data_IF_686505630851
#
_entry.id   IF_686505630851
#
_cell.length_a   1.000
_cell.length_b   1.000
_cell.length_c   1.000
_cell.angle_alpha   90.00
_cell.angle_beta   90.00
_cell.angle_gamma   90.00
#
_symmetry.space_group_name_H-M   'P 1'
#
loop_
_entity.id
_entity.type
_entity.pdbx_description
1 polymer ?
#
# COMPACT_ATOMS: atom_id res chain seq x y z
N UNK A 1 -9.31 23.94 1.26
CA UNK A 1 -9.06 22.83 1.23
C UNK A 1 -8.00 22.06 1.18
N UNK A 2 -8.46 20.97 1.97
CA UNK A 2 -7.32 19.73 2.55
C UNK A 2 -7.43 18.99 1.45
N UNK A 3 -5.69 18.48 0.92
CA UNK A 3 -5.38 17.32 0.29
C UNK A 3 -5.00 15.95 1.43
N UNK A 4 -5.48 15.09 0.85
CA UNK A 4 -5.54 13.98 2.05
C UNK A 4 -4.48 12.92 1.60
N UNK A 5 -3.84 12.74 2.28
CA UNK A 5 -3.26 11.23 2.12
C UNK A 5 -3.64 9.78 3.11
N UNK A 6 -3.77 9.02 2.10
CA UNK A 6 -3.81 7.54 2.91
C UNK A 6 -3.18 6.81 2.99
N UNK A 7 -2.80 5.89 4.10
CA UNK A 7 -1.42 4.93 4.20
C UNK A 7 -2.24 4.36 4.89
N UNK A 8 -1.50 2.71 4.91
CA UNK A 8 -2.15 2.21 6.10
C UNK A 8 -1.22 1.89 7.07
N UNK A 9 -1.56 1.66 8.57
CA UNK A 9 -1.08 1.88 9.64
C UNK A 9 -0.84 0.62 9.98
N UNK A 10 -0.78 -1.02 9.44
CA UNK A 10 -0.11 -1.82 9.61
C UNK A 10 0.78 -2.70 8.67
N UNK A 11 0.78 -3.82 8.58
CA UNK A 11 1.17 -4.38 7.44
C UNK A 11 1.02 -4.77 6.21
N UNK A 12 -0.05 -3.62 5.33
CA UNK A 12 -1.01 -3.70 4.68
C UNK A 12 -2.16 -4.51 4.58
N UNK A 13 -3.64 -4.88 3.50
CA UNK A 13 -4.67 -4.86 3.46
C UNK A 13 -5.36 -4.63 4.59
N UNK A 14 -4.93 -3.25 5.07
CA UNK A 14 -5.88 -2.74 6.28
C UNK A 14 -7.72 -2.37 5.73
N UNK A 15 -7.67 -2.50 4.22
CA UNK A 15 -9.46 -2.31 3.88
C UNK A 15 -9.29 -1.24 2.76
N UNK A 16 -7.85 -0.38 2.69
CA UNK A 16 -7.07 0.76 2.34
C UNK A 16 -8.80 1.01 0.95
N UNK A 17 -8.75 -0.12 0.18
CA UNK A 17 -9.17 0.10 -1.53
C UNK A 17 -10.93 0.31 -1.29
N UNK A 18 -11.84 0.19 -0.14
CA UNK A 18 -12.65 1.06 0.55
C UNK A 18 -12.44 2.29 0.72
N UNK A 19 -11.94 2.52 1.71
CA UNK A 19 -11.67 4.08 2.16
C UNK A 19 -11.17 5.02 1.03
N UNK A 20 -10.12 4.55 0.20
CA UNK A 20 -10.05 5.24 -1.14
C UNK A 20 -10.80 5.42 -1.84
N UNK A 21 -11.84 4.40 -2.07
CA UNK A 21 -12.60 4.24 -2.74
C UNK A 21 -13.79 5.64 -2.66
N UNK A 22 -14.13 5.54 -1.57
CA UNK A 22 -15.19 6.34 -0.43
C UNK A 22 -14.63 8.12 -0.38
N UNK A 23 -13.22 7.90 -0.42
CA UNK A 23 -13.06 9.65 -0.58
C UNK A 23 -12.45 9.58 -1.76
N UNK A 24 -12.27 8.84 -3.09
CA UNK A 24 -12.21 9.36 -4.10
C UNK A 24 -13.31 10.28 -4.76
N UNK A 25 -14.74 9.93 -4.72
CA UNK A 25 -15.71 10.66 -4.86
C UNK A 25 -15.95 11.96 -4.60
N UNK A 26 -15.18 12.50 -3.67
CA UNK A 26 -14.70 14.05 -2.52
C UNK A 26 -13.56 14.56 -3.34
N UNK A 27 -12.59 13.66 -4.05
CA UNK A 27 -11.39 14.22 -4.74
C UNK A 27 -11.62 14.82 -6.28
N UNK A 28 -10.78 15.86 -6.72
CA UNK A 28 -10.83 16.24 -8.06
C UNK A 28 -9.53 15.35 -8.36
N UNK A 29 -8.65 14.67 -7.93
CA UNK A 29 -7.37 14.12 -8.45
C UNK A 29 -6.87 13.09 -7.19
N UNK A 30 -6.61 11.69 -8.13
CA UNK A 30 -5.87 10.97 -6.95
C UNK A 30 -4.74 10.27 -7.29
N UNK A 31 -4.10 10.15 -7.07
CA UNK A 31 -2.49 10.22 -7.14
C UNK A 31 -1.83 8.90 -6.25
N UNK A 32 -1.35 7.81 -7.15
CA UNK A 32 -0.78 6.73 -6.41
C UNK A 32 1.00 7.23 -6.94
N UNK A 33 1.61 7.76 -5.27
CA UNK A 33 2.95 8.29 -5.40
C UNK A 33 4.04 7.09 -4.98
N UNK A 34 3.84 5.90 -4.72
CA UNK A 34 4.93 4.82 -4.31
C UNK A 34 4.64 3.15 -4.74
N UNK A 35 5.42 2.16 -4.67
CA UNK A 35 5.30 1.30 -4.90
C UNK A 35 5.37 0.96 -6.66
N UNK A 36 4.16 -0.14 -6.85
CA UNK A 36 4.55 -0.28 -7.93
C UNK A 36 2.84 -1.68 -8.10
N UNK A 37 2.86 -2.31 -9.26
CA UNK A 37 2.20 -3.30 -9.45
C UNK A 37 1.84 -4.60 -8.43
N UNK A 38 2.48 -4.41 -7.58
CA UNK A 38 2.55 -5.37 -6.45
C UNK A 38 1.54 -5.68 -5.26
N UNK A 39 0.88 -4.39 -5.37
CA UNK A 39 -0.24 -3.93 -4.63
C UNK A 39 -1.64 -3.86 -4.92
N UNK A 40 -2.30 -5.00 -4.92
CA UNK A 40 -3.75 -5.12 -5.83
C UNK A 40 -4.89 -4.99 -4.29
N UNK A 41 -5.81 -3.75 -4.81
CA UNK A 41 -6.72 -3.00 -4.16
C UNK A 41 -8.19 -3.77 -4.92
N UNK A 42 -8.89 -3.94 -4.30
CA UNK A 42 -9.94 -4.64 -4.80
C UNK A 42 -11.45 -3.20 -4.45
N UNK A 43 -12.05 -2.82 -5.66
CA UNK A 43 -13.09 -1.68 -5.54
C UNK A 43 -14.20 -2.38 -5.97
N UNK A 44 -15.21 -2.05 -5.21
CA UNK A 44 -16.93 -2.10 -5.63
C UNK A 44 -17.73 -0.90 -5.98
N UNK A 45 -17.54 -0.51 -7.29
CA UNK A 45 -18.56 0.03 -7.43
C UNK A 45 -20.00 -0.21 -8.33
N UNK A 46 -21.33 0.47 -7.98
CA UNK A 46 -22.36 0.00 -8.64
C UNK A 46 -22.42 -1.59 -8.89
N UNK A 47 -22.22 -2.65 -7.89
CA UNK A 47 -21.96 -3.59 -7.64
C UNK A 47 -21.36 -4.62 -8.78
N UNK A 48 -20.07 -3.91 -9.22
CA UNK A 48 -19.51 -4.38 -9.94
C UNK A 48 -17.87 -4.43 -9.52
N UNK A 49 -17.51 -5.94 -9.44
CA UNK A 49 -15.69 -5.41 -8.49
C UNK A 49 -14.86 -5.34 -9.71
N UNK A 50 -13.53 -4.26 -9.23
CA UNK A 50 -12.38 -3.83 -9.97
C UNK A 50 -11.64 -4.22 -8.99
N UNK A 51 -10.66 -5.19 -9.79
CA UNK A 51 -8.86 -5.40 -9.07
C UNK A 51 -7.85 -4.63 -10.10
N UNK A 52 -7.80 -3.53 -9.08
CA UNK A 52 -6.49 -2.78 -9.46
C UNK A 52 -5.18 -3.00 -8.85
N UNK A 53 -3.88 -2.72 -9.81
CA UNK A 53 -2.76 -3.32 -9.37
C UNK A 53 -1.76 -1.82 -9.35
N UNK A 54 -1.72 -1.25 -10.24
CA UNK A 54 -1.20 0.23 -10.95
C UNK A 54 -1.53 1.20 -11.00
N UNK A 55 -2.98 1.32 -11.81
CA UNK A 55 -3.72 2.08 -11.60
C UNK A 55 -4.45 3.07 -10.36
N UNK A 56 -4.31 4.12 -10.00
CA UNK A 56 -5.14 4.38 -8.72
C UNK A 56 -6.57 4.29 -8.91
N UNK A 57 -7.48 4.43 -7.77
CA UNK A 57 -8.86 4.33 -7.44
C UNK A 57 -9.73 5.46 -8.55
N UNK A 58 -9.42 6.41 -8.57
CA UNK A 58 -9.52 7.78 -9.12
C UNK A 58 -10.60 7.16 -11.15
N UNK A 59 -9.45 5.98 -11.07
CA UNK A 59 -9.89 5.79 -12.64
C UNK A 59 -11.26 5.13 -12.74
N UNK A 60 -11.34 4.23 -12.10
CA UNK A 60 -13.41 3.54 -12.27
C UNK A 60 -14.40 4.47 -11.67
N UNK A 61 -13.88 5.98 -11.12
CA UNK A 61 -14.89 7.00 -11.08
C UNK A 61 -14.51 8.47 -12.45
N UNK A 62 -13.38 7.74 -13.15
CA UNK A 62 -13.50 9.14 -14.35
C UNK A 62 -12.98 10.34 -13.48
N UNK A 63 -12.23 9.75 -12.54
CA UNK A 63 -11.23 10.72 -11.90
C UNK A 63 -10.13 11.15 -12.60
N UNK A 64 -9.71 12.04 -12.73
CA UNK A 64 -7.93 12.61 -13.22
C UNK A 64 -7.08 11.69 -11.86
N UNK A 65 -6.84 10.76 -12.56
CA UNK A 65 -5.89 9.91 -11.67
C UNK A 65 -4.05 10.14 -12.44
N UNK A 66 -3.55 10.01 -11.30
CA UNK A 66 -1.99 10.21 -11.57
C UNK A 66 -1.10 8.98 -11.20
N UNK A 67 0.05 8.84 -11.51
CA UNK A 67 0.63 7.71 -11.18
C UNK A 67 2.12 8.93 -11.52
N UNK A 68 2.49 9.21 -9.99
CA UNK A 68 3.39 9.68 -9.51
C UNK A 68 5.03 9.09 -9.88
N UNK A 69 6.11 9.85 -9.92
CA UNK A 69 7.77 9.71 -10.04
C UNK A 69 8.22 8.62 -9.24
N UNK A 70 7.20 8.38 -7.75
CA UNK A 70 7.84 7.68 -6.59
C UNK A 70 7.37 6.03 -7.14
N UNK A 71 6.46 5.66 -7.93
CA UNK A 71 6.24 4.44 -8.26
C UNK A 71 7.08 3.61 -9.46
N UNK A 72 7.29 2.88 -9.19
CA UNK A 72 8.22 1.59 -10.51
C UNK A 72 7.00 1.02 -11.27
N UNK A 73 6.60 1.13 -12.46
CA UNK A 73 6.25 0.78 -13.63
C UNK A 73 6.97 -0.02 -14.35
N UNK A 74 5.67 -1.29 -14.52
CA UNK A 74 5.83 -2.11 -15.54
C UNK A 74 4.89 -1.91 -17.09
N UNK A 75 5.36 -1.39 -17.75
CA UNK A 75 4.96 -0.85 -18.75
C UNK A 75 3.93 -1.93 -19.47
N UNK A 76 4.29 -3.19 -19.63
CA UNK A 76 2.95 -4.21 -20.07
C UNK A 76 2.11 -4.49 -19.23
N UNK A 77 2.19 -4.67 -17.99
CA UNK A 77 1.39 -4.48 -16.62
C UNK A 77 0.21 -3.77 -16.72
N UNK A 78 0.85 -2.33 -17.12
CA UNK A 78 -0.22 -0.91 -17.07
C UNK A 78 -1.12 -1.09 -18.44
N UNK A 79 -0.59 -1.38 -19.21
CA UNK A 79 -1.12 -1.48 -20.85
C UNK A 79 -2.27 -2.81 -20.39
N UNK A 80 -1.52 -3.79 -19.79
CA UNK A 80 -2.94 -5.01 -19.74
C UNK A 80 -4.07 -4.97 -18.70
N UNK A 81 -3.64 -3.59 -17.82
CA UNK A 81 -4.70 -3.12 -16.30
C UNK A 81 -5.49 -2.23 -17.19
N UNK A 82 -4.84 -1.28 -18.22
CA UNK A 82 -6.01 -0.68 -19.13
C UNK A 82 -6.96 -1.08 -19.58
N UNK A 83 -6.27 -2.31 -20.42
CA UNK A 83 -7.54 -3.29 -21.48
C UNK A 83 -8.54 -4.06 -21.07
N UNK A 84 -8.08 -4.60 -19.53
CA UNK A 84 -8.90 -5.14 -18.78
C UNK A 84 -10.45 -4.24 -18.07
N UNK A 85 -9.34 -3.06 -17.82
CA UNK A 85 -10.71 -1.77 -17.51
C UNK A 85 -11.34 -1.49 -18.96
N UNK A 86 -11.11 -1.24 -20.05
CA UNK A 86 -11.51 -1.30 -21.17
C UNK A 86 -12.98 -2.51 -21.11
N UNK A 87 -13.13 -3.60 -21.00
CA UNK A 87 -13.91 -5.02 -20.90
C UNK A 87 -14.84 -4.17 -20.09
N UNK A 88 -14.75 -3.78 -19.16
CA UNK A 88 -15.26 -3.16 -18.30
C UNK A 88 -16.67 -1.97 -18.80
N UNK A 89 -16.16 -1.70 -19.78
CA UNK A 89 -16.71 -0.02 -20.35
C UNK A 89 -16.18 1.25 -20.40
N UNK A 90 -14.84 0.87 -19.13
CA UNK A 90 -13.97 2.11 -18.96
C UNK A 90 -12.68 2.17 -19.56
N UNK A 91 -13.00 3.35 -20.88
CA UNK A 91 -12.17 3.45 -21.45
C UNK A 91 -10.78 4.81 -20.54
N UNK A 92 -9.80 4.34 -20.63
CA UNK A 92 -8.63 5.08 -20.13
C UNK A 92 -8.24 6.19 -20.90
N UNK A 93 -8.22 7.29 -20.91
CA UNK A 93 -7.60 8.03 -21.77
C UNK A 93 -6.66 9.20 -21.34
N UNK A 94 -5.65 9.25 -22.20
CA UNK A 94 -4.39 10.74 -21.42
C UNK A 94 -5.06 11.78 -20.78
N UNK A 95 -6.23 12.16 -20.35
CA UNK A 95 -7.00 13.17 -20.09
C UNK A 95 -6.96 12.91 -18.71
N UNK A 96 -7.55 11.12 -18.56
CA UNK A 96 -8.00 10.84 -17.19
C UNK A 96 -6.74 9.85 -16.65
N UNK A 97 -6.11 9.79 -17.26
CA UNK A 97 -4.65 9.45 -16.63
C UNK A 97 -3.45 10.13 -17.29
N UNK A 98 -2.66 10.22 -15.86
CA UNK A 98 -1.76 11.08 -16.63
C UNK A 98 -0.15 9.79 -15.33
N UNK A 99 0.77 9.91 -16.31
CA UNK A 99 2.10 9.16 -15.70
C UNK A 99 3.18 9.88 -15.57
N UNK A 100 4.07 10.13 -14.69
CA UNK A 100 4.93 10.86 -14.31
C UNK A 100 6.28 10.18 -15.62
N UNK A 101 6.62 11.58 -16.33
CA UNK A 101 7.35 11.10 -17.52
C UNK A 101 8.74 10.73 -17.19
N UNK A 102 9.51 10.98 -15.96
CA UNK A 102 10.35 10.25 -15.06
C UNK A 102 10.23 9.34 -14.26
N UNK A 103 9.10 8.66 -14.21
CA UNK A 103 9.17 7.60 -13.51
C UNK A 103 9.61 6.43 -13.75
N UNK A 104 10.30 5.50 -13.38
CA UNK A 104 11.36 4.21 -13.36
C UNK A 104 9.96 2.89 -14.33
N UNK A 105 11.06 2.53 -15.04
CA UNK A 105 10.94 1.05 -15.70
C UNK A 105 10.37 -0.25 -15.15
N UNK A 106 9.80 -0.97 -14.60
CA UNK A 106 10.12 -2.14 -14.35
C UNK A 106 10.21 -3.27 -15.89
N UNK A 107 11.74 -3.85 -16.26
CA UNK A 107 12.10 -4.94 -17.18
C UNK A 107 11.81 -5.84 -16.71
N UNK A 108 12.06 -6.86 -17.50
CA UNK A 108 11.94 -8.35 -17.38
C UNK A 108 12.99 -8.86 -16.53
N UNK A 109 13.65 -8.17 -16.75
CA UNK A 109 15.20 -8.31 -15.91
C UNK A 109 15.31 -8.46 -14.51
N UNK A 110 14.20 -7.72 -14.26
CA UNK A 110 14.08 -7.18 -12.49
C UNK A 110 13.11 -8.40 -12.08
N UNK A 111 11.80 -8.96 -12.98
CA UNK A 111 11.22 -10.24 -12.73
C UNK A 111 12.12 -11.07 -12.30
N UNK A 112 12.97 -11.31 -13.28
CA UNK A 112 14.00 -12.73 -13.25
C UNK A 112 14.49 -12.53 -11.74
N UNK A 113 15.29 -11.68 -11.80
CA UNK A 113 15.74 -11.23 -10.14
C UNK A 113 15.22 -11.34 -9.55
N UNK A 114 14.25 -10.99 -9.02
CA UNK A 114 13.29 -10.86 -7.91
C UNK A 114 12.96 -12.29 -7.98
N UNK A 115 12.74 -13.36 -8.68
CA UNK A 115 11.97 -14.74 -8.79
C UNK A 115 13.45 -15.47 -8.33
N UNK A 116 14.44 -14.98 -8.59
CA UNK A 116 15.50 -16.44 -7.96
C UNK A 116 16.30 -16.21 -6.54
N UNK A 117 16.42 -14.84 -6.30
CA UNK A 117 16.03 -14.66 -4.81
C UNK A 117 14.94 -15.02 -4.36
N UNK A 118 13.79 -15.22 -4.64
CA UNK A 118 12.89 -15.89 -3.94
C UNK A 118 12.78 -17.19 -4.07
N UNK A 119 13.13 -18.16 -4.94
CA UNK A 119 13.58 -19.49 -5.44
C UNK A 119 15.02 -20.07 -4.61
N UNK A 120 15.95 -19.25 -3.84
CA UNK A 120 17.25 -19.48 -3.11
C UNK A 120 16.67 -20.30 -2.27
N UNK A 121 17.25 -21.51 -1.85
CA UNK A 121 17.22 -21.98 -1.01
C UNK A 121 17.66 -21.66 0.69
N UNK A 122 18.08 -20.26 0.41
CA UNK A 122 18.24 -19.44 1.44
C UNK A 122 17.49 -19.01 2.82
N UNK A 123 17.53 -18.76 4.13
CA UNK A 123 16.60 -18.67 4.70
C UNK A 123 16.25 -16.66 4.96
N UNK A 124 16.57 -15.98 3.66
CA UNK A 124 16.63 -14.64 3.16
C UNK A 124 15.24 -14.51 2.78
N UNK A 125 14.71 -15.80 2.80
CA UNK A 125 13.50 -15.50 1.66
C UNK A 125 12.19 -13.99 2.45
N UNK A 126 12.32 -13.18 1.37
CA UNK A 126 11.52 -12.07 1.99
C UNK A 126 9.98 -12.25 1.73
N UNK A 127 9.29 -13.09 0.70
CA UNK A 127 7.99 -13.61 1.04
C UNK A 127 7.29 -12.41 -0.56
N UNK A 128 8.69 -12.02 -1.58
CA UNK A 128 7.91 -11.00 -2.45
C UNK A 128 6.80 -11.80 -3.67
N UNK A 129 6.66 -10.50 -4.09
CA UNK A 129 5.61 -11.01 -5.49
C UNK A 129 5.85 -11.10 -6.50
N UNK A 130 7.13 -11.58 -6.65
CA UNK A 130 7.79 -11.48 -8.03
C UNK A 130 7.60 -10.66 -9.28
N UNK A 131 7.76 -9.72 -8.79
CA UNK A 131 7.31 -8.47 -9.46
C UNK A 131 8.00 -7.72 -10.05
N UNK A 132 9.31 -7.97 -9.69
CA UNK A 132 10.17 -6.97 -9.74
C UNK A 132 10.90 -6.08 -9.62
N UNK A 133 9.77 -5.44 -8.36
CA UNK A 133 9.92 -4.22 -7.67
C UNK A 133 11.02 -3.83 -6.76
N UNK A 134 11.32 -4.96 -6.40
CA UNK A 134 12.70 -4.33 -5.30
C UNK A 134 13.75 -4.42 -6.16
N UNK A 135 14.41 -4.99 -7.66
CA UNK A 135 15.29 -4.72 -8.44
C UNK A 135 15.31 -3.40 -8.83
N UNK A 136 13.75 -3.12 -9.45
CA UNK A 136 13.75 -1.67 -10.46
C UNK A 136 14.05 -0.73 -9.25
N UNK A 137 13.61 -0.37 -7.93
CA UNK A 137 14.09 0.41 -7.40
C UNK A 137 15.29 0.55 -6.54
N UNK A 138 16.36 -0.63 -6.57
CA UNK A 138 17.64 -0.55 -6.93
C UNK A 138 18.47 0.19 -7.68
N UNK A 139 17.89 -0.14 -8.99
CA UNK A 139 18.51 0.86 -9.81
C UNK A 139 18.08 2.14 -10.28
N UNK A 140 16.83 2.19 -9.74
CA UNK A 140 16.59 3.88 -9.60
C UNK A 140 17.45 4.14 -9.09
N UNK A 141 17.50 3.85 -7.83
CA UNK A 141 18.69 4.28 -6.33
C UNK A 141 20.07 4.44 -7.21
N UNK A 142 20.81 3.06 -7.90
CA UNK A 142 21.77 3.05 -8.26
C UNK A 142 22.00 3.98 -9.98
N UNK A 143 21.15 5.04 -10.11
CA UNK A 143 20.95 5.63 -11.25
C UNK A 143 21.30 4.92 -12.43
N UNK A 144 20.92 3.63 -12.60
CA UNK A 144 20.80 3.13 -14.29
C UNK A 144 19.50 2.38 -15.02
N UNK A 145 18.69 3.37 -13.95
CA UNK A 145 16.96 2.79 -14.66
C UNK A 145 17.23 3.95 -15.67
N UNK A 146 15.61 2.30 -16.29
CA UNK A 146 15.45 3.26 -17.50
C UNK A 146 13.96 4.35 -16.94
N UNK A 147 13.40 5.26 -17.53
CA UNK A 147 12.86 6.17 -17.27
C UNK A 147 11.39 6.20 -18.15
N UNK A 148 10.51 6.53 -18.24
CA UNK A 148 9.02 6.76 -19.53
C UNK A 148 9.11 7.70 -20.35
N UNK A 149 9.93 8.39 -19.79
CA UNK A 149 10.62 9.11 -21.04
C UNK A 149 11.83 9.02 -22.16
N UNK A 150 12.34 7.95 -21.74
CA UNK A 150 13.32 7.18 -22.51
C UNK A 150 12.77 6.34 -23.63
N UNK A 151 11.38 6.16 -23.54
CA UNK A 151 10.86 5.64 -24.61
C UNK A 151 10.62 6.62 -25.94
N UNK A 152 10.91 7.78 -25.76
CA UNK A 152 10.75 8.66 -26.87
C UNK A 152 11.86 8.78 -27.89
N UNK A 153 13.12 8.30 -27.68
CA UNK A 153 14.14 8.21 -28.24
C UNK A 153 14.63 6.86 -28.45
N UNK A 154 15.10 6.23 -29.49
CA UNK A 154 15.40 5.11 -29.69
C UNK A 154 17.28 4.95 -29.46
N UNK A 155 17.93 6.19 -29.26
CA UNK A 155 19.31 6.44 -29.06
C UNK A 155 19.53 6.33 -27.86
N UNK A 156 18.78 7.13 -26.96
CA UNK A 156 18.88 7.25 -25.61
C UNK A 156 18.60 6.10 -24.69
N UNK A 157 17.23 5.39 -25.55
CA UNK A 157 17.24 4.08 -24.90
C UNK A 157 18.14 2.84 -24.81
N UNK A 158 18.69 3.00 -26.01
CA UNK A 158 19.69 2.38 -26.11
C UNK A 158 20.66 1.91 -25.61
N UNK A 159 21.27 3.53 -25.37
CA UNK A 159 22.29 3.63 -24.57
C UNK A 159 22.19 3.45 -22.95
N UNK A 160 21.16 3.72 -22.60
CA UNK A 160 20.53 3.47 -21.13
C UNK A 160 20.25 1.79 -20.74
N UNK A 161 20.15 0.87 -22.01
CA UNK A 161 19.96 -0.13 -21.61
C UNK A 161 20.92 -0.86 -21.89
N UNK A 162 21.97 -0.76 -22.31
CA UNK A 162 23.53 -0.69 -22.82
C UNK A 162 24.16 -0.67 -21.51
N UNK A 163 23.99 0.60 -20.38
CA UNK A 163 24.84 1.17 -19.20
C UNK A 163 24.42 -0.19 -18.08
N UNK A 164 22.69 -0.57 -18.37
CA UNK A 164 21.93 -1.30 -17.20
C UNK A 164 22.21 -2.41 -17.10
N UNK A 165 22.59 -3.08 -18.43
CA UNK A 165 22.53 -4.73 -19.34
C UNK A 165 24.44 -4.96 -18.96
N UNK A 166 25.44 -3.88 -18.89
CA UNK A 166 26.44 -4.14 -18.29
C UNK A 166 26.39 -4.87 -16.66
N UNK A 167 26.22 -3.99 -15.87
CA UNK A 167 25.71 -4.30 -14.63
C UNK A 167 24.65 -6.04 -14.44
N UNK A 168 23.88 -6.12 -14.83
CA UNK A 168 22.56 -7.32 -14.95
C UNK A 168 23.19 -8.36 -15.51
N UNK A 169 23.40 -8.21 -16.90
CA UNK A 169 24.31 -9.22 -17.21
C UNK A 169 25.65 -9.77 -16.65
N UNK A 170 26.33 -9.14 -16.06
CA UNK A 170 27.70 -9.39 -15.20
C UNK A 170 27.04 -10.26 -14.28
N UNK A 171 26.18 -9.97 -13.33
CA UNK A 171 25.48 -10.15 -12.58
C UNK A 171 24.72 -11.64 -12.91
N UNK A 172 23.92 -12.06 -13.93
CA UNK A 172 23.19 -13.09 -14.56
C UNK A 172 24.37 -14.57 -14.84
N UNK A 173 25.44 -13.83 -15.20
CA UNK A 173 26.67 -14.50 -15.70
C UNK A 173 27.22 -15.13 -14.70
N UNK A 174 27.51 -14.42 -13.55
CA UNK A 174 28.18 -14.86 -11.74
C UNK A 174 26.93 -15.87 -11.14
N UNK A 175 25.72 -16.04 -11.15
CA UNK A 175 24.43 -16.72 -10.89
C UNK A 175 24.24 -17.78 -11.88
N UNK A 176 25.00 -18.01 -13.10
CA UNK A 176 25.11 -18.28 -14.12
C UNK A 176 23.61 -18.90 -14.62
N UNK A 177 23.16 -17.85 -15.12
CA UNK A 177 21.99 -17.38 -16.04
C UNK A 177 22.75 -16.59 -17.15
N UNK A 178 21.32 -17.38 -18.42
CA UNK A 178 21.38 -16.65 -19.62
C UNK A 178 21.83 -14.79 -19.24
N UNK A 179 22.43 -14.23 -20.46
CA UNK A 179 22.38 -12.78 -20.76
C UNK A 179 21.04 -12.30 -21.08
N UNK A 180 20.88 -11.32 -21.24
CA UNK A 180 19.74 -9.91 -21.93
C UNK A 180 20.32 -9.90 -23.24
N UNK A 181 19.47 -10.42 -24.13
CA UNK A 181 19.92 -9.51 -25.55
C UNK A 181 18.95 -8.02 -25.40
N UNK A 182 19.85 -7.25 -25.58
CA UNK A 182 20.17 -5.48 -25.43
C UNK A 182 18.99 -5.28 -26.49
N UNK A 183 19.37 -5.38 -27.94
CA UNK A 183 18.68 -5.52 -29.07
C UNK A 183 17.05 -6.04 -29.24
N UNK A 184 16.71 -6.99 -29.00
CA UNK A 184 15.52 -7.60 -28.48
C UNK A 184 14.71 -6.86 -27.25
N UNK A 185 15.41 -6.38 -26.70
CA UNK A 185 15.07 -5.39 -24.98
C UNK A 185 14.35 -4.39 -25.70
N UNK A 186 15.28 -3.75 -26.56
CA UNK A 186 15.02 -2.20 -27.41
C UNK A 186 13.86 -2.36 -27.92
N UNK A 187 13.63 -3.16 -28.94
CA UNK A 187 12.55 -3.40 -29.67
C UNK A 187 11.02 -3.68 -28.88
N UNK A 188 11.47 -4.31 -28.15
CA UNK A 188 10.01 -4.55 -27.30
C UNK A 188 9.46 -3.54 -26.42
N UNK A 189 10.51 -2.66 -25.64
CA UNK A 189 10.00 -1.48 -25.38
C UNK A 189 9.55 -0.46 -26.19
N UNK A 190 9.97 -0.35 -27.25
CA UNK A 190 10.15 0.83 -28.58
C UNK A 190 8.49 -0.07 -29.33
N UNK A 191 8.05 -1.12 -29.40
CA UNK A 191 6.77 -1.72 -29.76
C UNK A 191 5.57 -1.22 -28.60
N UNK A 192 5.88 -1.36 -27.30
CA UNK A 192 4.67 -0.40 -26.20
C UNK A 192 4.96 1.33 -26.19
N UNK A 193 5.87 1.53 -26.55
CA UNK A 193 5.99 3.10 -26.65
C UNK A 193 4.62 4.00 -26.87
N UNK A 194 4.43 3.47 -28.23
CA UNK A 194 3.44 4.19 -29.02
C UNK A 194 1.63 4.24 -27.43
N UNK A 195 1.69 3.43 -27.39
CA UNK A 195 0.31 2.90 -26.58
C UNK A 195 0.60 3.61 -24.81
N UNK A 196 1.93 3.83 -24.34
CA UNK A 196 2.38 4.34 -22.86
C UNK A 196 2.58 5.92 -22.82
N UNK A 197 3.59 6.42 -24.09
CA UNK A 197 3.88 7.80 -23.96
C UNK A 197 2.75 8.51 -24.29
N UNK A 198 1.53 8.69 -24.45
CA UNK A 198 0.31 9.49 -24.49
C UNK A 198 0.00 10.29 -23.18
N UNK A 199 0.33 8.98 -22.29
CA UNK A 199 0.13 9.15 -20.70
C UNK A 199 1.14 10.02 -20.14
N UNK A 200 2.10 10.27 -20.60
CA UNK A 200 3.46 10.71 -19.96
C UNK A 200 3.55 12.15 -19.49
N UNK A 201 3.51 12.71 -18.75
CA UNK A 201 3.59 13.83 -18.38
C UNK A 201 4.18 14.50 -16.99
N UNK A 202 4.83 16.32 -17.14
CA UNK A 202 5.42 16.67 -16.19
C UNK A 202 4.41 16.81 -14.93
N UNK A 203 4.15 15.38 -14.15
CA UNK A 203 3.17 15.92 -13.35
C UNK A 203 3.36 16.52 -12.38
N UNK A 204 4.63 16.49 -11.89
CA UNK A 204 5.10 17.34 -10.70
C UNK A 204 4.39 19.06 -10.77
N UNK A 205 4.16 19.70 -12.14
CA UNK A 205 3.63 21.17 -12.68
C UNK A 205 2.29 20.88 -12.32
N UNK A 206 1.97 19.36 -13.52
CA UNK A 206 0.32 19.69 -13.26
C UNK A 206 -0.28 19.36 -11.76
N UNK A 207 0.15 18.60 -10.96
CA UNK A 207 -0.40 18.76 -9.47
C UNK A 207 -0.18 20.03 -8.67
N UNK A 208 1.20 20.74 -9.59
CA UNK A 208 1.38 22.56 -8.36
C UNK A 208 0.20 22.97 -9.08
N UNK A 209 -0.19 23.39 -10.30
CA UNK A 209 -1.21 23.98 -11.34
C UNK A 209 -2.40 23.32 -10.49
N UNK A 210 -2.99 21.93 -10.07
CA UNK A 210 -3.97 21.52 -9.82
C UNK A 210 -4.51 22.16 -8.21
N UNK A 211 -3.24 22.10 -7.78
CA UNK A 211 -3.48 22.38 -6.34
C UNK A 211 -3.27 24.11 -5.94
N UNK A 212 -2.52 24.74 -6.40
CA UNK A 212 -2.71 26.19 -6.76
C UNK A 212 -4.23 26.72 -7.54
N UNK A 213 -4.87 26.18 -7.69
CA UNK A 213 -6.51 25.80 -8.77
C UNK A 213 -7.49 25.37 -7.22
N UNK A 214 -6.80 25.27 -6.66
CA UNK A 214 -7.79 24.88 -4.83
C UNK A 214 -8.17 23.37 -5.21
N UNK A 215 -7.88 22.83 -6.37
CA UNK A 215 -8.37 21.04 -6.44
C UNK A 215 -7.61 19.96 -4.98
N UNK A 216 -8.83 19.40 -4.97
CA UNK A 216 -8.90 18.05 -3.65
C UNK A 216 -7.91 17.16 -4.45
N UNK A 217 -6.79 17.12 -3.65
CA UNK A 217 -5.70 15.93 -3.98
C UNK A 217 -6.00 14.47 -3.13
N UNK A 218 -6.15 13.30 -3.22
CA UNK A 218 -6.14 12.17 -2.78
C UNK A 218 -4.76 11.50 -3.30
N UNK A 219 -4.00 11.42 -2.48
CA UNK A 219 -2.83 10.38 -2.24
C UNK A 219 -3.20 8.87 -1.76
N UNK A 220 -3.20 8.26 -2.36
CA UNK A 220 -3.07 6.94 -2.71
C UNK A 220 -2.26 6.33 -2.34
N UNK A 221 -1.43 5.65 -0.66
CA UNK A 221 -0.65 4.85 -0.45
C UNK A 221 -0.89 3.52 -0.85
N UNK A 222 0.16 2.65 -1.42
CA UNK A 222 0.16 1.23 -1.19
C UNK A 222 0.79 0.56 0.23
N UNK A 223 0.73 -0.51 0.35
CA UNK A 223 1.36 -1.22 1.84
C UNK A 223 1.02 -0.92 2.69
N UNK A 224 1.70 -0.48 4.06
CA UNK A 224 1.76 -0.29 5.17
C UNK A 224 2.67 0.35 5.93
N UNK A 225 3.17 1.30 7.29
CA UNK A 225 4.24 1.51 6.92
C UNK A 225 4.81 0.54 8.20
N UNK A 226 4.43 -0.58 8.30
CA UNK A 226 5.34 -1.39 9.25
C UNK A 226 5.76 -2.32 7.56
N UNK A 227 5.44 -2.08 6.39
CA UNK A 227 6.18 -2.58 4.96
C UNK A 227 7.28 -1.81 4.76
N UNK A 228 7.61 -0.54 5.29
CA UNK A 228 8.16 0.89 4.59
C UNK A 228 9.41 0.40 4.91
N UNK A 229 10.58 0.24 3.76
CA UNK A 229 11.73 -0.05 3.83
C UNK A 229 12.78 0.59 4.91
N UNK A 230 12.36 2.05 5.26
CA UNK A 230 13.27 2.10 6.38
C UNK A 230 12.58 1.83 8.00
N UNK A 231 11.65 2.28 8.04
CA UNK A 231 10.67 1.71 8.71
C UNK A 231 10.15 0.36 9.60
N UNK A 232 9.92 -0.40 8.62
CA UNK A 232 9.22 -1.36 8.88
C UNK A 232 9.85 -2.40 9.27
N UNK A 233 9.17 -3.65 9.60
CA UNK A 233 9.79 -4.84 9.88
C UNK A 233 11.18 -5.47 9.31
N UNK A 234 12.21 -4.74 8.79
CA UNK A 234 13.29 -4.64 7.84
C UNK A 234 14.13 -5.77 8.38
N UNK A 235 14.25 -7.05 7.49
CA UNK A 235 14.22 -7.38 5.70
C UNK A 235 12.91 -7.11 4.97
N UNK A 236 12.03 -7.74 6.49
CA UNK A 236 10.86 -8.32 5.38
C UNK A 236 9.35 -7.01 5.40
N UNK A 237 10.41 -6.21 4.37
CA UNK A 237 9.82 -4.91 4.04
C UNK A 237 8.95 -4.91 2.72
N UNK A 238 8.71 -3.94 1.94
CA UNK A 238 8.36 -3.59 0.91
C UNK A 238 9.93 -2.51 0.17
N UNK A 239 10.24 -2.66 -1.05
CA UNK A 239 11.66 -1.69 -1.28
C UNK A 239 10.79 0.39 -1.35
N UNK A 240 10.00 0.46 -0.53
CA UNK A 240 9.61 1.78 -1.17
C UNK A 240 9.29 2.75 0.61
N UNK A 241 9.33 3.83 0.30
CA UNK A 241 8.72 3.77 1.58
C UNK A 241 7.37 4.37 1.56
N UNK A 242 6.40 3.81 2.49
CA UNK A 242 5.11 4.01 2.57
C UNK A 242 4.21 4.82 3.53
N UNK A 243 5.27 5.87 4.41
CA UNK A 243 5.07 6.75 4.86
C UNK A 243 4.28 7.95 4.19
N UNK A 244 3.32 9.02 4.93
CA UNK A 244 2.50 9.89 4.41
C UNK A 244 4.02 11.04 3.63
N UNK A 245 5.20 11.38 4.62
CA UNK A 245 5.94 11.62 3.61
C UNK A 245 6.49 11.72 2.23
N UNK A 246 6.27 10.62 1.90
CA UNK A 246 6.47 9.97 0.32
C UNK A 246 5.54 10.52 -0.74
N UNK A 247 4.52 10.68 -0.07
CA UNK A 247 3.27 11.46 -0.80
C UNK A 247 3.62 12.81 -1.65
N UNK A 248 4.70 13.49 -0.87
CA UNK A 248 5.24 14.74 -1.85
C UNK A 248 6.48 14.23 -2.98
N UNK A 249 7.17 13.75 -1.89
CA UNK A 249 8.53 12.97 -2.91
C UNK A 249 7.90 12.36 -3.97
N UNK A 250 7.04 11.35 -3.81
CA UNK A 250 7.20 10.55 -4.84
C UNK A 250 5.91 10.98 -6.47
N UNK A 251 5.65 12.28 -5.96
CA UNK A 251 4.58 13.21 -6.41
C UNK A 251 5.22 14.42 -7.04
N UNK A 252 6.40 14.74 -6.75
CA UNK A 252 7.05 15.71 -7.07
C UNK A 252 6.22 17.01 -6.47
N UNK A 253 5.88 16.91 -5.86
CA UNK A 253 5.08 18.19 -4.62
C UNK A 253 6.07 18.73 -3.44
N UNK A 254 6.50 19.57 -3.27
CA UNK A 254 6.84 20.13 -2.19
C UNK A 254 5.89 19.54 -0.47
N UNK A 255 6.70 19.14 0.84
CA UNK A 255 6.33 18.54 1.69
C UNK A 255 4.98 19.06 2.66
N UNK A 256 4.78 20.60 2.06
CA UNK A 256 3.33 21.66 2.56
C UNK A 256 2.32 20.91 1.91
N UNK A 257 2.38 20.04 0.44
CA UNK A 257 1.10 19.77 -0.47
C UNK A 257 0.24 18.77 0.26
N UNK A 258 0.64 17.90 1.65
CA UNK A 258 -0.37 17.30 2.66
C UNK A 258 -0.54 17.77 3.37
N UNK A 259 -1.86 18.08 3.73
CA UNK A 259 -2.65 18.65 4.80
C UNK A 259 -3.24 17.82 5.89
N UNK A 260 -3.57 16.95 5.52
CA UNK A 260 -4.41 15.64 6.67
C UNK A 260 -3.75 14.01 6.13
N UNK A 261 -2.99 13.54 6.88
CA UNK A 261 -2.72 12.23 6.54
C UNK A 261 -3.78 10.98 7.43
N UNK A 262 -4.25 10.33 6.88
CA UNK A 262 -5.47 9.06 7.06
C UNK A 262 -4.64 7.98 7.33
N UNK A 263 -4.48 7.32 8.25
CA UNK A 263 -4.01 5.94 8.47
C UNK A 263 -5.18 5.01 8.25
N UNK A 264 -4.97 3.92 7.46
CA UNK A 264 -5.77 2.84 7.78
C UNK A 264 -5.76 1.97 8.66
N UNK A 265 -6.37 1.50 9.45
CA UNK A 265 -5.95 0.40 10.51
C UNK A 265 -7.06 -0.62 10.59
N UNK A 266 -7.28 -2.16 10.88
CA UNK A 266 -8.15 -3.43 10.95
C UNK A 266 -8.15 -2.82 12.80
N UNK A 267 -9.45 -3.42 13.47
CA UNK A 267 -9.94 -3.72 14.95
C UNK A 267 -8.94 -5.18 15.14
N UNK A 268 -8.27 -5.47 14.16
CA UNK A 268 -7.25 -6.28 15.21
C UNK A 268 -6.08 -6.34 13.56
N UNK A 269 -5.09 -7.47 13.62
CA UNK A 269 -3.88 -7.83 13.13
C UNK A 269 -4.16 -8.73 11.99
N UNK A 270 -3.22 -8.42 10.98
CA UNK A 270 -3.18 -9.21 10.36
C UNK A 270 -1.52 -9.09 9.23
N UNK A 271 -0.98 -9.92 8.57
CA UNK A 271 0.11 -10.15 8.07
C UNK A 271 -0.07 -11.24 6.88
N UNK A 272 1.40 -10.84 5.65
CA UNK A 272 1.23 -11.96 4.94
C UNK A 272 2.74 -12.05 4.67
N UNK A 273 3.09 -13.04 4.76
CA UNK A 273 4.44 -13.44 4.28
C UNK A 273 5.37 -14.33 6.03
N UNK A 274 6.37 -13.92 5.56
CA UNK A 274 7.50 -14.28 6.70
C UNK A 274 7.47 -12.63 7.56
N UNK A 275 8.70 -13.06 8.14
CA UNK A 275 9.06 -11.66 9.86
C UNK A 275 8.11 -11.97 11.01
N UNK A 276 8.69 -11.15 11.79
CA UNK A 276 7.71 -11.03 13.33
C UNK A 276 6.38 -10.75 13.36
N UNK A 277 5.75 -11.50 14.23
CA UNK A 277 4.21 -10.88 14.48
C UNK A 277 3.96 -11.12 15.75
N UNK A 278 4.03 -9.92 16.44
CA UNK A 278 4.53 -10.01 17.95
C UNK A 278 3.07 -10.74 18.81
N UNK A 279 2.14 -10.38 17.68
CA UNK A 279 0.49 -10.39 18.50
C UNK A 279 -0.02 -11.73 17.89
N UNK A 280 0.43 -12.21 16.59
CA UNK A 280 -0.29 -13.49 16.57
C UNK A 280 -0.94 -14.36 17.29
N UNK A 281 -2.04 -14.36 16.80
CA UNK A 281 -2.52 -16.04 17.35
C UNK A 281 -2.81 -16.96 16.71
N UNK A 282 -2.10 -18.19 16.71
CA UNK A 282 -1.97 -19.40 16.34
C UNK A 282 -2.59 -20.23 16.73
N UNK A 283 -4.07 -20.15 17.51
CA UNK A 283 -5.13 -20.52 17.88
C UNK A 283 -6.32 -20.49 17.65
N UNK A 284 -7.22 -20.70 18.08
CA UNK A 284 -8.72 -20.89 17.53
C UNK A 284 -9.02 -19.24 17.24
N UNK A 285 -8.52 -18.55 17.91
CA UNK A 285 -9.30 -16.70 17.67
C UNK A 285 -8.20 -16.17 16.54
N UNK A 286 -7.22 -16.52 16.16
CA UNK A 286 -6.71 -16.45 15.19
C UNK A 286 -7.35 -17.03 13.47
N UNK A 287 -7.35 -18.34 13.55
CA UNK A 287 -8.47 -19.25 13.15
C UNK A 287 -9.78 -18.33 12.35
N UNK A 288 -10.87 -17.78 13.84
CA UNK A 288 -12.16 -17.00 13.74
C UNK A 288 -11.92 -15.98 13.18
N UNK A 289 -10.27 -15.36 13.40
CA UNK A 289 -10.41 -13.68 12.81
C UNK A 289 -10.42 -13.96 10.93
N UNK A 290 -9.30 -14.97 10.50
CA UNK A 290 -8.78 -15.28 9.08
C UNK A 290 -10.13 -15.65 8.38
N UNK A 291 -11.10 -16.33 9.10
CA UNK A 291 -12.40 -17.13 8.80
C UNK A 291 -13.41 -16.04 8.44
N UNK A 292 -13.76 -15.31 9.18
CA UNK A 292 -14.54 -14.26 9.24
C UNK A 292 -14.53 -12.94 8.60
N UNK A 293 -13.06 -12.61 8.90
CA UNK A 293 -12.49 -11.41 7.92
C UNK A 293 -11.83 -11.52 6.80
N UNK A 294 -12.20 -12.84 6.07
CA UNK A 294 -11.54 -13.36 4.61
C UNK A 294 -10.31 -13.08 4.44
N UNK A 295 -9.87 -13.43 5.07
CA UNK A 295 -8.04 -12.89 5.68
C UNK A 295 -7.40 -13.65 4.47
N UNK A 296 -7.36 -13.23 3.02
CA UNK A 296 -6.37 -14.12 2.05
C UNK A 296 -6.11 -13.02 1.00
N UNK A 297 -5.14 -13.32 0.51
CA UNK A 297 -4.44 -12.62 -0.72
C UNK A 297 -5.33 -11.87 -1.63
N UNK A 298 -5.74 -11.00 -2.26
CA UNK A 298 -6.42 -11.15 -3.23
C UNK A 298 -5.83 -11.31 -4.67
N UNK A 299 -4.91 -11.37 -5.19
CA UNK A 299 -3.47 -11.43 -5.74
C UNK A 299 -3.54 -12.84 -6.06
N UNK A 300 -2.59 -13.04 -4.33
CA UNK A 300 -1.99 -14.83 -4.35
C UNK A 300 -2.96 -15.27 -3.95
N UNK A 301 -3.64 -15.22 -3.39
CA UNK A 301 -4.64 -16.30 -2.76
C UNK A 301 -4.22 -16.57 -1.63
N UNK A 302 -2.83 -16.01 -0.69
CA UNK A 302 -2.41 -16.79 0.50
C UNK A 302 -2.84 -16.47 1.73
N UNK A 303 -3.27 -17.00 2.36
CA UNK A 303 -3.78 -16.95 3.92
C UNK A 303 -2.92 -16.42 4.61
N UNK A 304 -3.65 -14.87 5.65
CA UNK A 304 -2.88 -13.77 6.01
C UNK A 304 -2.98 -14.63 7.55
N UNK A 305 -1.53 -14.49 8.16
CA UNK A 305 -1.55 -14.68 9.91
C UNK A 305 -2.62 -13.55 10.19
N UNK A 306 -3.09 -14.09 11.33
CA UNK A 306 -3.79 -12.98 11.80
C UNK A 306 -3.33 -13.27 13.60
N UNK A 307 -3.98 -11.92 14.31
CA UNK A 307 -3.68 -11.47 15.53
C UNK A 307 -4.31 -10.32 16.50
N UNK A 308 -4.25 -10.40 17.17
CA UNK A 308 -5.09 -8.63 18.42
C UNK A 308 -4.02 -7.81 18.02
N UNK A 309 -4.99 -6.88 18.09
CA UNK A 309 -4.50 -5.64 17.85
C UNK A 309 -3.01 -4.93 18.40
N UNK A 310 -2.62 -4.62 17.77
CA UNK A 310 -0.88 -3.90 18.45
C UNK A 310 -0.98 -2.42 18.16
N UNK A 311 -1.29 -1.82 19.78
CA UNK A 311 -1.30 -0.55 19.77
C UNK A 311 -0.28 -0.04 19.45
N UNK A 312 0.98 -0.70 20.29
CA UNK A 312 2.36 0.16 19.78
C UNK A 312 2.69 -0.06 18.56
N UNK A 313 2.67 -0.65 18.02
CA UNK A 313 3.17 -0.49 16.28
C UNK A 313 2.14 0.04 15.64
N UNK A 314 0.78 0.48 16.01
CA UNK A 314 0.25 1.39 15.64
C UNK A 314 0.18 2.61 15.92
N UNK A 315 0.80 2.96 16.95
CA UNK A 315 1.17 3.91 17.81
C UNK A 315 2.48 5.02 16.90
N UNK A 316 3.77 3.58 17.14
CA UNK A 316 4.80 4.10 16.11
C UNK A 316 4.32 4.43 14.71
N UNK A 317 3.48 3.75 13.93
CA UNK A 317 3.04 4.16 12.37
C UNK A 317 2.49 5.80 12.46
N UNK A 318 1.40 5.94 13.62
CA UNK A 318 0.81 7.17 13.66
C UNK A 318 2.39 8.55 14.01
N UNK A 319 3.21 8.11 14.86
CA UNK A 319 4.04 9.17 15.19
C UNK A 319 5.34 9.10 13.61
N UNK A 320 5.72 8.22 12.97
CA UNK A 320 6.39 7.95 11.79
C UNK A 320 5.55 8.12 10.93
N UNK A 321 4.65 8.39 10.38
CA UNK A 321 3.85 8.81 9.44
C UNK A 321 3.23 10.38 9.58
N UNK A 322 2.83 10.49 10.52
CA UNK A 322 2.29 11.94 10.65
C UNK A 322 0.92 11.80 10.97
N UNK A 323 0.35 10.48 11.25
CA UNK A 323 -0.98 10.32 10.74
C UNK A 323 -2.30 11.33 12.15
N UNK A 324 -3.11 12.05 11.35
CA UNK A 324 -3.70 12.93 11.78
C UNK A 324 -4.97 12.18 12.49
N UNK A 325 -5.87 11.14 11.70
CA UNK A 325 -6.45 10.52 12.57
C UNK A 325 -6.54 8.69 11.77
N UNK A 326 -7.03 8.04 12.02
CA UNK A 326 -7.28 6.67 11.47
C UNK A 326 -8.82 6.49 10.99
N UNK A 327 -8.69 5.71 10.06
CA UNK A 327 -10.37 5.10 9.14
C UNK A 327 -9.84 3.37 9.84
N UNK A 328 -10.95 2.81 10.61
CA UNK A 328 -10.73 2.27 11.81
C UNK A 328 -11.64 0.83 10.80
N UNK A 329 -11.01 -0.26 10.60
CA UNK A 329 -11.96 -0.97 9.65
C UNK A 329 -12.01 -2.42 10.14
N UNK A 330 -13.27 -3.46 9.61
CA UNK A 330 -13.49 -4.37 10.05
C UNK A 330 -13.76 -4.87 11.59
N UNK A 331 -14.65 -4.01 11.92
CA UNK A 331 -15.01 -3.81 14.15
C UNK A 331 -15.69 -5.12 13.28
N UNK A 332 -16.79 -5.46 12.99
CA UNK A 332 -17.83 -6.56 12.54
C UNK A 332 -17.07 -7.97 12.56
N UNK A 333 -15.41 -8.43 12.72
CA UNK A 333 -15.12 -9.46 12.43
C UNK A 333 -14.65 -9.78 13.84
N UNK A 334 -14.76 -8.89 15.31
CA UNK A 334 -15.10 -9.29 16.45
C UNK A 334 -16.33 -9.16 17.34
N UNK A 335 -16.96 -9.16 16.30
CA UNK A 335 -18.88 -9.42 16.79
C UNK A 335 -18.62 -10.76 17.42
N UNK A 336 -19.28 -10.89 18.53
CA UNK A 336 -19.48 -12.15 19.40
C UNK A 336 -18.14 -12.80 20.27
N UNK A 337 -17.17 -11.87 20.51
CA UNK A 337 -16.19 -12.95 21.28
C UNK A 337 -16.44 -12.20 22.40
N UNK A 338 -15.91 -13.10 23.33
CA UNK A 338 -16.18 -12.86 25.15
C UNK A 338 -15.26 -11.65 25.46
N UNK A 339 -14.27 -12.03 24.60
CA UNK A 339 -12.91 -10.77 25.43
C UNK A 339 -12.41 -10.79 24.18
N UNK A 340 -11.51 -9.10 24.12
CA UNK A 340 -10.60 -8.78 23.26
C UNK A 340 -9.50 -8.23 23.76
N UNK A 341 -8.52 -8.64 22.94
CA UNK A 341 -7.16 -8.09 23.73
C UNK A 341 -6.55 -6.92 22.58
N UNK A 342 -5.83 -6.43 23.35
CA UNK A 342 -4.83 -5.07 22.99
C UNK A 342 -3.62 -4.91 22.82
N UNK A 343 -2.96 -5.14 22.33
CA UNK A 343 -1.12 -5.10 23.20
C UNK A 343 -0.72 -4.08 23.11
N UNK A 344 -0.25 -3.56 23.66
CA UNK A 344 -0.19 -2.40 24.51
C UNK A 344 1.51 -1.93 25.09
N UNK A 345 2.61 -2.92 25.11
CA UNK A 345 3.62 -3.09 24.99
C UNK A 345 4.05 -4.55 24.34
N UNK A 346 5.50 -4.83 25.06
CA UNK A 346 5.98 -5.90 24.79
C UNK A 346 7.07 -6.06 25.47
N UNK A 347 7.51 -7.15 25.98
CA UNK A 347 8.32 -8.10 27.06
C UNK A 347 9.64 -8.84 26.26
N UNK A 348 10.85 -9.20 26.50
CA UNK A 348 11.90 -9.87 26.57
C UNK A 348 12.58 -10.03 27.83
N UNK A 349 12.23 -11.34 28.40
CA UNK A 349 12.44 -11.46 29.36
C UNK A 349 12.01 -10.73 30.77
N UNK A 350 12.62 -10.20 31.35
CA UNK A 350 12.64 -8.48 32.19
C UNK A 350 12.25 -7.19 31.40
N UNK A 351 12.85 -7.28 30.71
CA UNK A 351 12.51 -5.81 30.05
C UNK A 351 11.41 -5.98 29.04
N UNK A 352 10.64 -4.63 29.39
CA UNK A 352 10.02 -3.92 28.97
C UNK A 352 10.28 -2.77 27.54
N UNK A 353 9.53 -3.19 26.54
CA UNK A 353 10.05 -2.26 25.38
C UNK A 353 8.52 -1.85 24.80
N UNK A 354 8.29 0.01 24.95
CA UNK A 354 6.80 0.71 24.37
C UNK A 354 7.13 0.80 22.96
N UNK A 355 7.92 0.25 21.97
CA UNK A 355 8.34 0.28 20.82
C UNK A 355 9.05 -1.00 19.99
N UNK A 356 8.51 -1.02 18.74
CA UNK A 356 9.48 -2.33 17.89
C UNK A 356 10.67 -1.76 18.18
N UNK A 357 11.58 -2.92 18.38
CA UNK A 357 13.00 -2.89 18.10
C UNK A 357 13.76 -3.19 16.46
N UNK A 358 14.53 -2.32 16.29
CA UNK A 358 14.87 -2.56 14.90
C UNK A 358 15.82 -3.50 14.47
N UNK A 359 16.08 -4.60 15.34
CA UNK A 359 16.85 -5.80 14.97
C UNK A 359 15.91 -7.09 14.95
N UNK A 360 15.34 -7.63 13.89
CA UNK A 360 14.93 -8.75 13.22
C UNK A 360 14.85 -9.93 14.57
N UNK A 361 16.26 -10.01 15.23
CA UNK A 361 15.56 -11.16 15.81
C UNK A 361 15.17 -10.81 17.63
N UNK A 362 15.33 -9.95 18.01
CA UNK A 362 14.56 -8.98 19.09
C UNK A 362 13.28 -9.31 18.82
N UNK A 363 12.95 -8.59 17.49
CA UNK A 363 11.32 -8.57 17.30
C UNK A 363 10.28 -9.86 17.24
N UNK A 364 11.40 -10.70 16.76
CA UNK A 364 10.74 -12.56 16.65
C UNK A 364 10.63 -12.91 18.23
N UNK A 365 11.42 -12.47 19.23
CA UNK A 365 11.33 -12.79 20.75
C UNK A 365 10.52 -12.05 21.58
N UNK A 366 9.82 -10.99 20.82
CA UNK A 366 9.26 -10.04 21.64
C UNK A 366 7.89 -11.19 22.06
N UNK A 367 7.23 -10.98 23.37
CA UNK A 367 6.11 -11.32 24.01
C UNK A 367 4.90 -9.93 24.04
N UNK A 368 3.73 -10.63 23.97
CA UNK A 368 2.83 -8.82 24.10
C UNK A 368 2.33 -9.00 25.14
N UNK A 369 2.39 -7.84 25.67
CA UNK A 369 1.55 -7.36 27.06
C UNK A 369 0.38 -6.89 26.73
N UNK A 370 -0.41 -7.58 27.31
CA UNK A 370 -2.02 -7.20 26.44
C UNK A 370 -2.95 -6.86 27.77
N UNK A 371 -3.72 -5.58 27.19
CA UNK A 371 -4.72 -5.27 28.41
C UNK A 371 -6.49 -6.25 27.61
N UNK A 372 -6.66 -6.72 28.08
CA UNK A 372 -8.50 -7.46 27.99
C UNK A 372 -9.51 -6.23 28.17
N UNK A 373 -10.23 -6.64 27.27
CA UNK A 373 -11.49 -5.94 27.49
C UNK A 373 -12.53 -6.98 26.82
N UNK A 374 -13.86 -6.54 27.63
CA UNK A 374 -15.20 -7.09 27.33
C UNK A 374 -15.49 -7.05 25.98
N UNK A 375 -15.75 -7.92 25.37
CA UNK A 375 -16.13 -7.98 23.63
C UNK A 375 -17.82 -7.22 24.09
N UNK A 376 -18.80 -7.63 22.66
CA UNK A 376 -19.66 -7.35 22.58
C UNK A 376 -20.86 -8.92 21.61
N UNK A 377 -21.99 -9.10 22.54
CA UNK A 377 -22.15 -9.53 21.59
C UNK A 377 -23.80 -9.76 20.70
N UNK A 378 -23.77 -8.08 19.93
CA UNK A 378 -24.88 -7.65 19.37
C UNK A 378 -23.80 -7.34 18.09
N UNK A 379 -24.22 -7.17 16.75
CA UNK A 379 -23.77 -7.14 15.32
C UNK A 379 -23.12 -5.46 15.28
N UNK A 380 -22.32 -5.72 14.86
CA UNK A 380 -21.68 -4.08 14.46
C UNK A 380 -21.82 -3.83 13.17
N UNK A 381 -22.25 -5.16 12.58
CA UNK A 381 -22.33 -4.76 10.65
C UNK A 381 -23.19 -4.47 10.65
N UNK A 382 -22.95 -2.98 9.59
CA UNK A 382 -23.56 -2.07 8.76
C UNK A 382 -24.72 -0.97 9.77
N UNK A 383 -23.46 -0.78 10.85
CA UNK A 383 -23.83 0.59 11.76
C UNK A 383 -23.45 1.83 11.40
N UNK A 384 -24.28 2.70 10.96
CA UNK A 384 -24.05 3.87 10.26
C UNK A 384 -24.09 5.09 11.11
N UNK A 385 -24.09 4.87 12.47
CA UNK A 385 -24.18 5.75 13.46
C UNK A 385 -23.60 5.19 14.49
N UNK A 386 -22.77 6.11 15.19
CA UNK A 386 -22.44 5.76 16.77
C UNK A 386 -23.75 4.98 17.48
N UNK A 387 -24.93 5.51 17.79
CA UNK A 387 -26.07 4.44 18.12
C UNK A 387 -26.39 3.52 18.09
N UNK A 388 -26.13 3.24 16.77
CA UNK A 388 -26.23 1.92 16.30
C UNK A 388 -25.70 0.60 17.35
N UNK A 389 -23.66 1.06 17.78
CA UNK A 389 -22.48 0.22 18.49
C UNK A 389 -22.72 -0.09 19.05
N UNK A 390 -22.44 -1.18 20.32
CA UNK A 390 -22.68 -1.50 21.25
C UNK A 390 -21.78 -0.67 22.14
N UNK A 391 -22.30 -0.47 23.66
CA UNK A 391 -21.47 -0.24 24.39
C UNK A 391 -20.04 -0.19 24.50
N UNK A 392 -19.79 -1.10 24.71
CA UNK A 392 -18.34 -2.21 24.70
C UNK A 392 -17.79 -1.80 23.68
N UNK A 393 -18.01 -2.45 22.56
CA UNK A 393 -17.49 -1.77 20.82
C UNK A 393 -17.32 -0.39 20.94
N UNK A 394 -17.91 0.95 21.27
CA UNK A 394 -17.51 2.33 21.74
C UNK A 394 -16.13 2.36 22.63
N UNK A 395 -16.13 1.56 23.84
CA UNK A 395 -15.49 1.49 24.47
C UNK A 395 -13.34 1.11 23.85
N UNK A 396 -14.03 -0.03 23.43
CA UNK A 396 -12.92 -0.80 22.78
C UNK A 396 -12.36 0.36 21.77
N UNK A 397 -13.42 0.87 21.07
CA UNK A 397 -13.05 2.01 19.87
C UNK A 397 -12.24 3.27 20.44
N UNK A 398 -12.70 3.66 21.52
CA UNK A 398 -12.47 4.72 22.48
C UNK A 398 -10.87 4.83 23.37
N UNK A 399 -10.80 3.17 23.31
CA UNK A 399 -9.40 2.66 24.44
C UNK A 399 -8.03 2.91 23.11
N UNK A 400 -8.39 2.18 22.12
CA UNK A 400 -7.88 2.31 20.39
C UNK A 400 -7.12 3.88 20.46
N UNK A 401 -8.15 5.08 20.56
CA UNK A 401 -7.33 6.23 20.08
C UNK A 401 -6.64 6.66 21.08
N UNK A 402 -6.85 6.46 22.52
CA UNK A 402 -6.17 6.69 23.57
C UNK A 402 -4.70 6.12 23.52
N UNK A 403 -4.68 4.52 23.12
CA UNK A 403 -3.31 3.91 22.86
C UNK A 403 -2.44 4.51 21.80
N UNK A 404 -3.06 4.88 20.44
CA UNK A 404 -2.42 4.93 19.46
C UNK A 404 -2.20 6.32 19.18
N UNK A 405 -2.78 7.27 20.34
CA UNK A 405 -2.52 8.89 20.29
C UNK A 405 -3.28 9.62 19.36
N UNK A 406 -4.37 8.99 18.37
CA UNK A 406 -4.87 9.26 17.04
C UNK A 406 -6.62 9.56 16.94
N UNK A 407 -7.41 9.95 16.67
CA UNK A 407 -8.59 10.04 17.09
C UNK A 407 -8.84 8.66 15.71
N UNK A 408 -9.98 8.65 16.10
CA UNK A 408 -11.01 7.68 14.66
C UNK A 408 -11.64 8.94 13.89
N UNK A 409 -11.24 9.07 12.64
CA UNK A 409 -12.43 9.56 11.96
C UNK A 409 -13.10 9.39 10.98
N UNK A 410 -12.86 7.86 10.47
CA UNK A 410 -13.71 7.19 10.01
C UNK A 410 -14.01 5.47 10.83
N UNK A 411 -15.48 5.16 10.66
CA UNK A 411 -15.28 4.07 11.21
C UNK A 411 -16.35 2.76 10.04
N UNK A 412 -15.56 1.78 9.52
CA UNK A 412 -15.91 0.74 8.84
C UNK A 412 -16.06 -0.52 9.45
N UNK A 413 -17.94 -0.61 9.24
CA UNK A 413 -18.63 -1.53 9.83
C UNK A 413 -18.82 -2.81 9.04
N UNK A 414 -19.15 -3.02 8.20
CA UNK A 414 -18.76 -3.74 6.76
C UNK A 414 -17.82 -3.73 5.30
N UNK A 415 -18.14 -4.63 4.57
CA UNK A 415 -17.35 -4.71 3.39
C UNK A 415 -18.28 -3.38 2.76
N UNK A 416 -19.57 -3.33 2.54
CA UNK A 416 -20.25 -2.52 1.84
C UNK A 416 -19.85 -1.08 1.83
N UNK A 417 -19.80 -0.04 1.08
CA UNK A 417 -19.26 1.58 1.18
C UNK A 417 -19.97 2.08 1.71
N UNK A 418 -21.33 2.10 2.01
CA UNK A 418 -22.21 2.62 2.62
C UNK A 418 -22.26 2.41 4.20
N UNK A 419 -21.46 1.87 4.36
CA UNK A 419 -21.46 0.95 5.92
C UNK A 419 -20.54 1.94 6.86
N UNK A 420 -20.28 3.25 6.48
CA UNK A 420 -19.12 3.38 7.10
C UNK A 420 -19.58 5.09 7.60
N UNK A 421 -19.07 5.00 8.91
CA UNK A 421 -19.28 5.61 10.35
C UNK A 421 -18.83 7.22 9.73
N UNK A 422 -18.68 8.44 9.54
CA UNK A 422 -17.86 9.11 8.94
C UNK A 422 -18.00 10.05 10.75
N UNK A 423 -17.21 10.62 11.66
CA UNK A 423 -16.45 10.99 12.12
C UNK A 423 -16.02 12.38 12.20
N UNK A 424 -14.95 12.57 11.54
CA UNK A 424 -14.47 13.80 11.17
C UNK A 424 -13.91 13.75 9.34
N UNK A 425 -14.55 14.57 8.45
CA UNK A 425 -14.24 14.96 7.16
C UNK A 425 -13.08 15.11 6.65
N UNK A 426 -11.97 14.40 6.03
CA UNK A 426 -10.68 14.14 6.17
C UNK A 426 -10.10 15.84 4.97
N UNK A 427 -11.25 15.79 4.58
CA UNK A 427 -10.86 16.97 3.55
C UNK A 427 -11.53 18.19 3.77
N UNK A 428 -12.01 18.53 4.92
CA UNK A 428 -12.37 19.55 6.14
C UNK A 428 -11.46 20.51 6.87
N UNK A 429 -11.33 21.36 6.09
CA UNK A 429 -10.35 22.11 7.77
C UNK A 429 -10.72 21.84 9.07
#
# INVERSE_FOLDING_TARGET
>A
MANVAVVGAQWGDEGKGKIVDWLSERADVVVRFQGGHNAGHTLVVDGVTYKLSLLPAGVVRGKLSVIGNGVVIDPWALLDEIDRLAEFGIKVTPEMLKVADNASLILPLHRDLDGWREDSDDEAKIGTTRRGIGPAYEDKVGRRAVRLCDLADRKTLAAKLETLLRHHNALRQGLGRETVDGAALVEALLAVAPRILPFADAVWLRLDDLRRAGKRILFEGAQGVMLDVDHGTYPYVTSSNTVAGQAAAGSGLGPGAVHYVLGITKAYTTRVGSGPFPTEDKGEVGELLGRRGREFGVVTGRKRRCGWFDAVMVRQAVRVAGIDGIALTKLDVLDGLDEIKVSVGYRLGNERFDRLPPQPALQAALEPIYETYEGWRESTAGARSWAELPATAIKYIRRIEELIEAPVALLSTSPERADTILVRDPFED
#
